data_IF_680888429105
#
_entry.id   IF_680888429105
#
_cell.length_a   1.000
_cell.length_b   1.000
_cell.length_c   1.000
_cell.angle_alpha   90.00
_cell.angle_beta   90.00
_cell.angle_gamma   90.00
#
_symmetry.space_group_name_H-M   'P 1'
#
loop_
_entity.id
_entity.type
_entity.pdbx_description
1 polymer ?
#
# COMPACT_ATOMS: atom_id res chain seq x y z
N UNK A 1 20.78 -22.55 -35.20
CA UNK A 1 20.50 -21.55 -34.72
C UNK A 1 19.94 -22.08 -33.05
N UNK A 2 20.67 -20.88 -32.28
CA UNK A 2 20.93 -21.20 -31.30
C UNK A 2 20.45 -20.15 -30.19
N UNK A 3 19.95 -21.07 -29.31
CA UNK A 3 18.99 -19.95 -28.41
C UNK A 3 19.94 -19.10 -27.21
N UNK A 4 19.87 -17.95 -27.06
CA UNK A 4 20.27 -16.86 -25.62
C UNK A 4 19.28 -17.21 -24.71
N UNK A 5 20.29 -17.86 -23.98
CA UNK A 5 19.84 -18.34 -22.16
C UNK A 5 20.58 -16.64 -21.81
N UNK A 6 19.34 -15.76 -21.45
CA UNK A 6 19.23 -14.92 -20.54
C UNK A 6 19.79 -14.90 -19.25
N UNK A 7 20.88 -14.61 -18.91
CA UNK A 7 21.51 -14.89 -17.27
C UNK A 7 21.11 -13.74 -16.27
N UNK A 8 20.21 -14.33 -15.61
CA UNK A 8 19.51 -13.12 -14.35
C UNK A 8 20.80 -13.10 -13.39
N UNK A 9 21.12 -11.70 -13.83
CA UNK A 9 21.76 -10.98 -12.93
C UNK A 9 21.55 -10.36 -11.82
N UNK A 10 21.57 -11.30 -10.37
CA UNK A 10 21.80 -11.29 -9.11
C UNK A 10 23.01 -10.13 -8.71
N UNK A 11 22.86 -9.12 -9.08
CA UNK A 11 23.68 -8.27 -8.34
C UNK A 11 24.14 -8.54 -6.78
N UNK A 12 25.38 -8.71 -6.92
CA UNK A 12 26.48 -9.02 -5.56
C UNK A 12 25.82 -8.13 -4.33
N UNK A 13 25.16 -8.61 -3.82
CA UNK A 13 24.76 -7.56 -2.36
C UNK A 13 25.69 -7.28 -1.47
N UNK A 14 26.55 -6.29 -1.53
CA UNK A 14 27.98 -5.69 -0.83
C UNK A 14 27.83 -6.37 0.54
N UNK A 15 28.23 -7.20 1.09
CA UNK A 15 28.44 -7.66 2.54
C UNK A 15 28.94 -7.25 3.66
N UNK A 16 30.00 -5.75 3.10
CA UNK A 16 30.94 -5.03 4.02
C UNK A 16 30.02 -4.38 4.99
N UNK A 17 28.81 -3.85 4.87
CA UNK A 17 27.57 -3.85 5.71
C UNK A 17 26.67 -3.95 6.37
N UNK A 18 26.94 -5.27 6.38
CA UNK A 18 25.93 -6.15 7.61
C UNK A 18 26.43 -5.50 9.04
N UNK A 19 25.29 -4.87 9.46
CA UNK A 19 25.14 -4.63 10.90
C UNK A 19 25.00 -5.76 11.93
N UNK A 20 25.75 -6.06 12.69
CA UNK A 20 25.39 -7.21 13.45
C UNK A 20 23.67 -7.29 14.20
N UNK A 21 23.41 -6.33 14.79
CA UNK A 21 21.96 -6.28 15.06
C UNK A 21 20.84 -6.74 14.19
N UNK A 22 21.32 -6.39 12.55
CA UNK A 22 20.04 -6.56 11.94
C UNK A 22 20.18 -8.03 11.03
N UNK A 23 21.66 -9.03 11.36
CA UNK A 23 22.02 -10.38 10.81
C UNK A 23 20.98 -11.26 11.91
N UNK A 24 21.19 -10.55 13.12
CA UNK A 24 20.50 -11.63 14.34
C UNK A 24 19.22 -11.05 14.05
N UNK A 25 18.50 -10.11 13.73
CA UNK A 25 16.99 -9.79 13.43
C UNK A 25 16.54 -10.97 12.65
N UNK A 26 17.23 -10.99 11.14
CA UNK A 26 16.83 -11.58 9.71
C UNK A 26 16.96 -13.47 9.99
N UNK A 27 18.29 -13.39 10.82
CA UNK A 27 18.34 -14.92 11.59
C UNK A 27 17.31 -15.48 11.82
N UNK A 28 16.79 -14.69 13.05
CA UNK A 28 15.80 -15.07 13.92
C UNK A 28 14.12 -14.92 13.29
N UNK A 29 13.91 -14.34 11.85
CA UNK A 29 13.06 -14.03 11.40
C UNK A 29 12.97 -15.49 10.19
N UNK A 30 13.79 -15.29 9.77
CA UNK A 30 13.81 -16.79 8.87
C UNK A 30 13.56 -18.00 9.83
N UNK A 31 13.96 -18.31 10.56
CA UNK A 31 13.74 -19.70 11.66
C UNK A 31 12.15 -19.85 11.64
N UNK A 32 11.28 -18.20 11.84
CA UNK A 32 9.72 -18.25 12.30
C UNK A 32 9.42 -18.27 10.92
N UNK A 33 10.01 -18.09 9.93
CA UNK A 33 9.40 -18.00 8.43
C UNK A 33 9.21 -19.44 7.78
N UNK A 34 10.85 -20.10 7.98
CA UNK A 34 10.82 -21.14 7.50
C UNK A 34 10.07 -22.52 7.74
N UNK A 35 10.02 -21.98 9.24
CA UNK A 35 8.87 -23.44 9.87
C UNK A 35 7.92 -23.64 9.50
N UNK A 36 6.85 -22.57 8.68
CA UNK A 36 5.28 -22.50 8.67
C UNK A 36 5.47 -22.97 6.93
N UNK A 37 5.15 -24.24 6.92
CA UNK A 37 4.88 -24.96 5.40
C UNK A 37 3.61 -24.42 4.93
N UNK A 38 2.54 -23.65 5.84
CA UNK A 38 1.44 -22.95 5.37
C UNK A 38 1.49 -21.50 6.07
N UNK A 39 1.69 -20.33 5.42
CA UNK A 39 2.33 -18.94 5.86
C UNK A 39 0.92 -18.59 6.63
N UNK A 40 1.12 -18.97 7.94
CA UNK A 40 0.02 -18.61 8.82
C UNK A 40 -0.62 -16.63 8.99
N UNK A 41 -1.22 -16.55 9.47
CA UNK A 41 -1.81 -14.99 9.74
C UNK A 41 -0.77 -15.03 11.27
N UNK A 42 -0.57 -15.69 11.94
CA UNK A 42 -0.61 -15.65 12.80
C UNK A 42 1.48 -15.26 13.16
N UNK A 43 2.13 -16.05 11.98
CA UNK A 43 3.58 -15.95 11.87
C UNK A 43 3.64 -14.30 10.95
N UNK A 44 2.97 -13.67 10.30
CA UNK A 44 3.02 -12.37 9.66
C UNK A 44 2.56 -11.77 10.76
N UNK A 45 2.24 -12.08 11.81
CA UNK A 45 1.27 -10.74 12.71
C UNK A 45 2.75 -10.57 13.55
N UNK A 46 3.65 -11.59 14.14
CA UNK A 46 4.83 -12.36 14.59
C UNK A 46 6.16 -11.79 14.13
N UNK A 47 6.02 -11.67 13.26
CA UNK A 47 7.10 -11.12 11.98
C UNK A 47 7.00 -9.69 11.66
N UNK A 48 5.85 -8.80 11.79
CA UNK A 48 5.90 -7.22 12.32
C UNK A 48 5.92 -6.69 13.65
N UNK A 49 5.28 -7.78 14.44
CA UNK A 49 5.90 -7.25 15.53
C UNK A 49 7.47 -7.44 16.10
N UNK A 50 8.06 -8.34 15.37
CA UNK A 50 9.79 -8.16 15.70
C UNK A 50 10.51 -7.09 15.19
N UNK A 51 9.87 -6.69 13.51
CA UNK A 51 10.21 -5.47 13.04
C UNK A 51 10.09 -4.66 13.77
N UNK A 52 8.53 -4.17 14.01
CA UNK A 52 8.19 -3.12 15.30
C UNK A 52 9.24 -2.95 16.01
N UNK A 53 9.12 -3.93 17.34
CA UNK A 53 10.38 -3.55 18.40
C UNK A 53 11.34 -3.54 17.80
N UNK A 54 12.49 -3.27 16.58
CA UNK A 54 13.63 -3.36 16.63
C UNK A 54 13.61 -1.99 15.75
N UNK A 55 12.90 -1.50 14.56
CA UNK A 55 12.58 -0.39 13.90
C UNK A 55 12.25 0.41 14.31
N UNK A 56 11.24 0.17 15.01
CA UNK A 56 9.78 1.56 15.77
C UNK A 56 8.94 1.59 14.62
N UNK A 57 7.73 1.82 14.90
CA UNK A 57 6.75 2.64 13.85
C UNK A 57 6.93 3.40 13.41
N UNK A 58 8.00 4.39 13.28
CA UNK A 58 8.29 5.48 12.47
C UNK A 58 9.00 5.51 10.87
N UNK A 59 8.93 6.18 9.82
CA UNK A 59 9.54 5.82 8.58
C UNK A 59 10.74 6.34 8.77
N UNK A 60 11.95 5.64 8.79
CA UNK A 60 13.13 6.10 8.92
C UNK A 60 13.86 5.94 7.64
N UNK A 61 14.77 6.45 7.07
CA UNK A 61 15.40 5.65 6.07
C UNK A 61 16.40 4.37 6.43
N UNK A 62 17.18 4.16 7.60
CA UNK A 62 17.64 3.18 8.41
C UNK A 62 16.47 1.88 8.68
N UNK A 63 15.00 2.47 8.94
CA UNK A 63 14.37 1.35 8.43
C UNK A 63 14.13 0.59 6.91
N UNK A 64 13.75 1.47 6.12
CA UNK A 64 13.83 1.19 4.77
C UNK A 64 14.66 0.01 4.16
N UNK A 65 15.97 0.30 4.30
CA UNK A 65 16.99 -0.57 4.14
C UNK A 65 17.09 -1.53 4.80
N UNK A 66 17.02 -1.93 5.82
CA UNK A 66 16.57 -2.90 6.86
C UNK A 66 15.54 -4.22 6.12
N UNK A 67 13.85 -3.30 5.67
CA UNK A 67 13.15 -3.97 5.67
C UNK A 67 13.46 -4.47 3.95
N UNK A 68 14.34 -3.80 2.88
CA UNK A 68 14.49 -4.17 1.50
C UNK A 68 15.30 -5.45 2.11
N UNK A 69 16.68 -5.14 3.48
CA UNK A 69 16.92 -6.59 3.19
C UNK A 69 16.71 -7.72 3.76
N UNK A 70 15.39 -7.49 4.79
CA UNK A 70 14.41 -8.78 5.37
C UNK A 70 13.93 -9.24 3.92
N UNK A 71 13.06 -8.43 3.05
CA UNK A 71 12.78 -8.47 2.19
C UNK A 71 13.37 -9.92 0.92
N UNK A 72 14.47 -9.50 0.95
CA UNK A 72 15.52 -10.42 0.01
C UNK A 72 15.40 -11.91 0.70
N UNK A 73 16.11 -11.55 2.32
CA UNK A 73 17.01 -12.34 2.93
C UNK A 73 15.77 -14.06 2.74
N UNK A 74 14.33 -13.11 3.26
CA UNK A 74 13.23 -14.26 3.38
C UNK A 74 12.37 -14.66 2.08
N UNK A 75 12.80 -14.34 0.81
CA UNK A 75 12.10 -14.24 0.00
C UNK A 75 10.40 -13.86 -0.24
N UNK A 76 10.28 -12.63 0.61
CA UNK A 76 9.10 -11.95 0.63
C UNK A 76 9.02 -10.41 -0.12
N UNK A 77 8.25 -10.11 -0.47
CA UNK A 77 7.98 -8.86 -1.39
C UNK A 77 7.99 -8.03 -0.35
N UNK A 78 8.51 -6.63 -0.21
CA UNK A 78 8.96 -5.25 0.36
C UNK A 78 7.88 -5.23 0.78
N UNK A 79 6.73 -4.89 0.24
CA UNK A 79 5.52 -4.44 0.43
C UNK A 79 4.70 -4.75 1.89
N UNK A 80 4.75 -6.70 1.53
CA UNK A 80 4.34 -7.10 2.33
C UNK A 80 4.93 -7.22 3.76
N UNK A 81 6.43 -7.15 3.42
CA UNK A 81 7.21 -6.88 5.15
C UNK A 81 6.53 -5.69 5.49
N UNK A 82 6.25 -4.48 4.66
CA UNK A 82 5.44 -3.56 5.33
C UNK A 82 4.10 -3.61 5.92
N UNK A 83 3.13 -4.20 4.97
CA UNK A 83 2.04 -4.92 5.44
C UNK A 83 1.96 -5.68 6.99
N UNK A 84 2.66 -6.45 7.21
CA UNK A 84 3.31 -7.29 8.18
C UNK A 84 3.64 -6.28 9.53
N UNK A 85 4.10 -4.83 9.15
CA UNK A 85 4.36 -4.18 10.32
C UNK A 85 2.74 -3.66 10.63
N UNK A 86 2.23 -2.75 9.90
CA UNK A 86 1.10 -2.20 10.04
C UNK A 86 -0.21 -2.97 10.59
N UNK A 87 0.10 -5.14 10.26
CA UNK A 87 -1.01 -5.60 10.76
C UNK A 87 -0.71 -5.50 12.53
N UNK A 88 0.56 -5.61 12.28
CA UNK A 88 1.11 -5.76 14.33
C UNK A 88 1.12 -4.61 14.75
N UNK A 89 1.00 -3.68 14.58
CA UNK A 89 0.95 -1.99 14.66
C UNK A 89 -0.50 -1.47 15.40
N UNK A 90 -1.20 -2.24 14.07
CA UNK A 90 -3.16 -1.58 14.45
C UNK A 90 -3.83 -2.69 15.10
N UNK A 91 -3.44 -3.91 15.35
CA UNK A 91 -3.66 -4.86 16.99
C UNK A 91 -2.41 -4.91 17.63
N UNK A 92 -2.80 -4.78 19.01
CA UNK A 92 -2.02 -4.87 20.16
C UNK A 92 -1.58 -6.17 20.27
N UNK A 93 -2.23 -7.14 19.96
CA UNK A 93 -1.91 -8.66 19.97
C UNK A 93 -2.89 -9.63 19.21
N UNK A 94 -2.34 -10.80 18.54
CA UNK A 94 -2.57 -11.57 17.67
C UNK A 94 -4.09 -12.13 18.09
N UNK A 95 -4.29 -12.48 19.54
CA UNK A 95 -5.75 -12.82 19.91
C UNK A 95 -6.52 -11.77 19.81
N UNK A 96 -6.07 -10.35 20.34
CA UNK A 96 -7.05 -9.23 19.88
C UNK A 96 -7.65 -8.67 18.64
N UNK A 97 -6.90 -9.93 17.57
CA UNK A 97 -7.33 -9.52 16.24
C UNK A 97 -8.46 -10.54 15.74
N UNK A 98 -7.89 -11.75 16.49
CA UNK A 98 -8.86 -12.85 16.02
C UNK A 98 -10.28 -12.36 17.05
N UNK A 99 -10.59 -11.76 18.36
CA UNK A 99 -11.53 -11.69 18.86
C UNK A 99 -12.69 -10.65 18.42
N UNK A 100 -11.28 -9.29 17.39
CA UNK A 100 -12.25 -8.26 16.80
C UNK A 100 -12.77 -8.72 15.48
N UNK A 101 -12.02 -9.96 14.72
CA UNK A 101 -12.17 -10.14 13.26
C UNK A 101 -12.45 -11.48 13.29
N UNK A 102 -13.03 -12.31 13.68
CA UNK A 102 -13.05 -14.05 14.08
C UNK A 102 -13.90 -14.55 12.63
N UNK A 103 -14.03 -13.92 11.56
CA UNK A 103 -14.00 -13.93 9.86
C UNK A 103 -13.45 -14.05 9.49
N UNK A 104 -11.72 -13.29 9.98
CA UNK A 104 -10.80 -13.49 8.42
C UNK A 104 -10.04 -14.62 8.88
N UNK A 105 -9.98 -15.37 7.93
CA UNK A 105 -8.71 -16.44 8.61
C UNK A 105 -8.05 -16.42 6.92
N UNK A 106 -8.20 -15.54 6.19
CA UNK A 106 -7.14 -15.55 5.19
C UNK A 106 -6.28 -14.09 5.34
N UNK A 107 -5.07 -14.45 4.36
CA UNK A 107 -4.42 -13.25 4.48
C UNK A 107 -4.99 -11.94 3.69
N UNK A 108 -5.48 -12.39 2.74
CA UNK A 108 -6.55 -11.40 1.89
C UNK A 108 -7.48 -10.82 2.50
N UNK A 109 -8.52 -11.43 3.35
CA UNK A 109 -8.94 -10.34 4.22
C UNK A 109 -8.27 -9.57 5.49
N UNK A 110 -7.04 -9.96 5.82
CA UNK A 110 -6.49 -9.38 6.85
C UNK A 110 -5.73 -7.53 5.75
N UNK A 111 -5.32 -7.78 4.60
CA UNK A 111 -4.79 -6.52 4.68
C UNK A 111 -5.95 -5.91 3.52
N UNK A 112 -7.35 -6.28 3.32
CA UNK A 112 -8.31 -4.85 3.35
C UNK A 112 -8.53 -4.25 4.55
N UNK A 113 -8.66 -5.05 5.67
CA UNK A 113 -8.72 -4.49 7.11
C UNK A 113 -7.84 -3.55 7.50
N UNK A 114 -5.93 -4.09 6.81
CA UNK A 114 -5.07 -2.79 7.47
C UNK A 114 -5.12 -1.97 6.03
N UNK A 115 -5.68 -1.73 5.02
CA UNK A 115 -5.71 -1.14 3.80
C UNK A 115 -6.37 -0.09 3.88
N UNK A 116 -8.47 -0.28 4.41
CA UNK A 116 -9.45 0.36 4.86
C UNK A 116 -9.37 1.73 4.89
N UNK A 117 -7.97 1.90 6.14
CA UNK A 117 -7.79 2.97 6.38
C UNK A 117 -7.00 4.10 5.65
N UNK A 118 -6.92 3.55 4.14
CA UNK A 118 -6.57 4.22 3.22
C UNK A 118 -8.04 4.15 2.28
N UNK A 119 -8.97 4.95 2.82
CA UNK A 119 -10.18 5.73 1.67
C UNK A 119 -9.42 5.83 0.74
N UNK A 120 -9.68 5.16 -0.49
CA UNK A 120 -8.91 5.91 -1.44
C UNK A 120 -9.61 7.22 -2.12
N UNK A 121 -8.65 8.49 -2.17
CA UNK A 121 -9.31 9.54 -2.25
C UNK A 121 -10.11 9.78 -3.28
N UNK A 122 -11.49 9.55 -3.20
CA UNK A 122 -12.87 9.40 -3.44
C UNK A 122 -12.57 9.78 -5.38
N UNK A 123 -11.68 8.71 -6.18
CA UNK A 123 -10.78 9.33 -7.07
C UNK A 123 -10.36 8.12 -7.64
N UNK A 124 -11.20 7.21 -8.49
CA UNK A 124 -11.10 5.77 -9.27
C UNK A 124 -9.82 6.20 -10.39
N UNK A 125 -9.20 5.22 -10.56
CA UNK A 125 -8.25 5.32 -11.92
C UNK A 125 -8.48 6.58 -12.85
N UNK A 126 -9.68 6.56 -13.09
CA UNK A 126 -10.17 7.36 -13.95
C UNK A 126 -9.66 9.10 -13.82
N UNK A 127 -10.16 8.97 -12.33
CA UNK A 127 -9.38 10.72 -11.62
C UNK A 127 -8.46 11.09 -11.67
N UNK A 128 -7.71 9.97 -11.13
CA UNK A 128 -5.73 9.86 -11.50
C UNK A 128 -5.70 10.54 -13.04
N UNK A 129 -5.89 9.78 -13.88
CA UNK A 129 -5.79 9.62 -14.96
C UNK A 129 -5.90 11.08 -15.86
N UNK A 130 -7.14 11.80 -15.04
CA UNK A 130 -7.51 13.53 -15.47
C UNK A 130 -6.41 14.10 -14.86
N UNK A 131 -6.32 14.03 -13.51
CA UNK A 131 -5.50 15.02 -12.68
C UNK A 131 -3.93 14.75 -13.69
N UNK A 132 -3.29 13.92 -13.88
CA UNK A 132 -2.33 13.86 -14.66
C UNK A 132 -2.33 14.35 -15.75
N UNK A 133 -3.29 14.33 -16.94
CA UNK A 133 -3.47 14.75 -18.13
C UNK A 133 -3.48 16.48 -18.01
N UNK A 134 -4.15 16.78 -17.11
CA UNK A 134 -4.46 18.20 -16.65
C UNK A 134 -3.06 18.91 -16.19
N UNK A 135 -1.81 17.97 -15.45
CA UNK A 135 -0.96 18.51 -14.86
C UNK A 135 0.02 18.86 -15.65
N UNK A 136 -0.42 17.69 -17.00
CA UNK A 136 0.24 17.38 -18.35
C UNK A 136 0.52 19.02 -19.40
N UNK A 137 -1.03 19.13 -19.46
CA UNK A 137 -1.13 20.58 -20.17
C UNK A 137 -1.06 21.49 -19.57
N UNK A 138 -1.48 21.99 -18.18
CA UNK A 138 -0.78 23.16 -17.37
C UNK A 138 0.75 23.08 -17.75
N UNK A 139 1.54 21.90 -17.51
CA UNK A 139 3.28 21.82 -17.61
C UNK A 139 3.51 22.45 -19.05
N UNK A 140 2.71 22.43 -19.80
CA UNK A 140 3.05 22.53 -21.83
C UNK A 140 2.65 24.75 -21.70
N UNK A 141 2.34 25.09 -20.32
CA UNK A 141 2.14 26.59 -20.70
C UNK A 141 3.28 27.63 -20.11
N UNK A 142 3.93 26.30 -19.03
CA UNK A 142 5.24 26.63 -18.80
C UNK A 142 6.61 26.59 -19.91
N UNK A 143 6.31 26.66 -21.11
CA UNK A 143 6.89 26.52 -22.15
C UNK A 143 7.21 27.94 -22.81
N UNK A 144 8.28 28.57 -23.39
CA UNK A 144 7.90 29.57 -24.25
C UNK A 144 7.31 29.67 -25.54
N UNK A 145 6.24 28.83 -25.45
CA UNK A 145 5.70 28.96 -26.64
C UNK A 145 4.86 29.92 -26.68
N UNK A 146 4.09 30.70 -28.29
CA UNK A 146 2.92 31.22 -27.77
C UNK A 146 1.78 30.17 -27.52
N UNK A 147 1.17 31.08 -26.70
CA UNK A 147 -0.51 30.96 -26.26
C UNK A 147 -1.24 30.75 -27.52
N UNK A 148 -1.43 29.45 -28.12
CA UNK A 148 -2.78 29.15 -29.04
C UNK A 148 -4.00 28.90 -27.90
N UNK A 149 -5.03 29.22 -29.01
CA UNK A 149 -6.43 29.26 -28.10
C UNK A 149 -6.80 27.80 -27.89
N UNK A 150 -6.03 26.79 -28.96
CA UNK A 150 -6.67 25.05 -28.87
C UNK A 150 -5.90 24.58 -27.38
N UNK A 151 -5.32 25.10 -26.86
CA UNK A 151 -4.84 24.50 -25.76
C UNK A 151 -5.48 25.29 -24.55
N UNK A 152 -5.93 26.40 -24.50
CA UNK A 152 -7.12 26.86 -23.52
C UNK A 152 -8.36 25.74 -23.30
N UNK A 153 -8.83 25.28 -25.23
CA UNK A 153 -10.04 24.69 -24.81
C UNK A 153 -9.68 23.46 -24.31
N UNK A 154 -8.14 23.01 -24.43
CA UNK A 154 -8.20 21.71 -23.99
C UNK A 154 -8.14 21.49 -22.40
N UNK A 155 -7.35 22.55 -21.85
CA UNK A 155 -7.55 22.89 -20.32
C UNK A 155 -8.73 23.20 -20.11
N UNK A 156 -9.81 23.80 -20.67
CA UNK A 156 -11.20 24.11 -20.01
C UNK A 156 -11.95 22.80 -19.88
N UNK A 157 -11.85 21.78 -21.35
CA UNK A 157 -12.64 20.66 -21.17
C UNK A 157 -11.98 19.67 -20.51
N UNK A 158 -10.88 19.68 -20.05
CA UNK A 158 -10.41 18.54 -18.84
C UNK A 158 -10.74 19.06 -17.36
N UNK A 159 -10.73 20.71 -17.17
CA UNK A 159 -11.68 21.34 -16.06
C UNK A 159 -12.89 20.44 -16.19
N UNK A 160 -13.52 20.82 -16.56
CA UNK A 160 -15.27 20.67 -16.99
C UNK A 160 -14.97 19.04 -16.82
N UNK A 161 -14.62 18.18 -17.12
CA UNK A 161 -14.58 16.67 -17.32
C UNK A 161 -14.27 16.25 -15.82
N UNK A 162 -13.55 16.85 -15.11
CA UNK A 162 -13.13 16.53 -13.33
C UNK A 162 -14.05 17.06 -12.63
N UNK A 163 -14.37 18.45 -12.87
CA UNK A 163 -15.76 18.70 -12.63
C UNK A 163 -17.28 17.81 -12.42
N UNK A 164 -17.48 17.16 -13.37
CA UNK A 164 -18.40 16.53 -13.70
C UNK A 164 -18.30 15.26 -13.14
N UNK A 165 -17.17 14.89 -12.96
CA UNK A 165 -16.86 13.69 -12.45
C UNK A 165 -16.48 13.36 -10.71
N UNK A 166 -16.27 14.83 -10.42
CA UNK A 166 -16.49 14.72 -8.93
C UNK A 166 -17.94 15.42 -8.56
N UNK A 167 -18.59 16.04 -9.35
CA UNK A 167 -20.08 16.34 -8.98
C UNK A 167 -20.88 15.16 -9.54
N UNK A 168 -20.97 14.46 -10.22
CA UNK A 168 -21.56 12.60 -10.06
C UNK A 168 -21.24 12.02 -8.84
N UNK A 169 -20.86 12.09 -7.55
CA UNK A 169 -20.06 11.52 -6.86
C UNK A 169 -20.84 11.79 -5.44
N UNK A 170 -21.39 12.88 -5.60
CA UNK A 170 -22.15 14.07 -4.28
C UNK A 170 -23.81 13.52 -4.50
N UNK A 171 -24.31 12.96 -5.47
CA UNK A 171 -25.70 12.18 -6.39
C UNK A 171 -25.98 11.15 -5.21
N UNK A 172 -24.64 10.47 -5.12
CA UNK A 172 -24.59 9.00 -4.43
C UNK A 172 -24.68 8.96 -3.16
N UNK A 173 -24.52 10.09 -2.48
CA UNK A 173 -23.99 10.43 -1.02
C UNK A 173 -25.41 10.76 -0.55
N UNK A 174 -26.67 11.02 -0.72
CA UNK A 174 -27.65 11.09 0.32
C UNK A 174 -28.26 10.05 0.52
N UNK A 175 -28.40 10.33 1.88
CA UNK A 175 -28.79 8.70 2.95
C UNK A 175 -30.57 9.00 2.25
N UNK A 176 -30.70 7.42 2.17
CA UNK A 176 -32.22 7.22 2.55
C UNK A 176 -32.79 7.40 4.02
N UNK A 177 -32.50 7.92 4.53
CA UNK A 177 -33.31 8.12 6.05
C UNK A 177 -34.39 8.68 5.34
N UNK A 178 -35.78 7.25 5.33
CA UNK A 178 -36.91 7.59 5.48
C UNK A 178 -37.76 6.53 6.24
N UNK A 179 -38.28 6.88 7.00
CA UNK A 179 -39.08 6.77 7.92
C UNK A 179 -39.13 5.33 8.40
N UNK A 180 -38.90 4.94 9.40
CA UNK A 180 -39.61 3.34 10.72
C UNK A 180 -39.80 4.15 11.87
N UNK A 181 -40.47 5.52 12.38
CA UNK A 181 -40.91 5.78 13.65
C UNK A 181 -42.29 6.21 13.04
N UNK A 182 -43.02 5.28 13.83
CA UNK A 182 -45.13 5.46 14.21
C UNK A 182 -45.39 4.26 14.59
N UNK A 183 -46.27 4.07 15.85
CA UNK A 183 -46.34 3.84 16.53
C UNK A 183 -46.69 3.25 17.03
N UNK A 184 -46.26 2.51 18.57
CA UNK A 184 -47.01 1.81 19.34
C UNK A 184 -48.05 2.36 20.22
N UNK A 185 -49.13 1.99 20.16
CA UNK A 185 -50.47 2.40 21.10
C UNK A 185 -51.52 1.32 21.04
#
# INVERSE_FOLDING_TARGET
MSDPTMSSGTTPVDESKKTPGVTALIKRLSLIWRNHQKKGIEVRYRIGELLNKKLGSERQKYAKSVVKRVAIELGINATNVCRFQRFAEKFATYEAFCDQHPTVTSWTGVRDLITESRKPVSGGRRDFALVRSLQSAVASFKSPEPFDSSKAEEISRLLQELFNAASCREEVRMPEHNEMIQVAS
#
